data_IF_441145247535
#
_entry.id   IF_441145247535
#
_cell.length_a   1.000
_cell.length_b   1.000
_cell.length_c   1.000
_cell.angle_alpha   90.00
_cell.angle_beta   90.00
_cell.angle_gamma   90.00
#
_symmetry.space_group_name_H-M   'P 1'
#
loop_
_entity.id
_entity.type
_entity.pdbx_description
1 polymer ?
#
# COMPACT_ATOMS: atom_id res chain seq x y z
N UNK A 1 3.44 -4.88 25.28
CA UNK A 1 2.97 -4.14 24.46
C UNK A 1 4.45 -3.35 23.30
N UNK A 2 4.03 -3.79 22.18
CA UNK A 2 5.56 -3.02 21.37
C UNK A 2 4.71 -2.05 20.44
N UNK A 3 5.23 -1.04 20.63
CA UNK A 3 4.45 0.03 19.72
C UNK A 3 5.96 0.73 18.93
N UNK A 4 4.91 0.28 17.38
CA UNK A 4 6.48 0.69 16.41
C UNK A 4 5.93 1.42 15.35
N UNK A 5 6.49 2.42 14.90
CA UNK A 5 5.99 3.31 13.85
C UNK A 5 7.24 2.86 12.32
N UNK A 6 8.27 1.61 13.04
CA UNK A 6 9.11 1.11 12.20
C UNK A 6 8.89 -0.31 11.65
N UNK A 7 8.25 -0.62 10.58
CA UNK A 7 7.54 -1.37 9.84
C UNK A 7 8.42 -2.71 10.00
N UNK A 8 9.75 -2.45 9.95
CA UNK A 8 11.24 -3.84 9.42
C UNK A 8 11.38 -4.40 11.16
N UNK A 9 11.29 -3.32 12.20
CA UNK A 9 11.58 -3.77 13.48
C UNK A 9 10.08 -4.30 13.80
N UNK A 10 8.58 -3.91 13.48
CA UNK A 10 7.58 -4.92 13.20
C UNK A 10 7.62 -6.15 12.68
N UNK A 11 7.90 -6.18 11.63
CA UNK A 11 8.22 -7.65 10.35
C UNK A 11 9.22 -8.41 11.26
N UNK A 12 9.85 -8.13 11.72
CA UNK A 12 11.05 -9.16 12.21
C UNK A 12 10.67 -9.87 13.62
N UNK A 13 9.60 -8.86 14.26
CA UNK A 13 8.87 -9.42 15.32
C UNK A 13 7.97 -10.71 15.29
N UNK A 14 7.49 -9.91 13.85
CA UNK A 14 6.30 -11.27 13.25
C UNK A 14 7.21 -12.18 12.90
N UNK A 15 7.88 -12.42 12.26
CA UNK A 15 8.32 -13.56 11.63
C UNK A 15 8.71 -14.68 12.86
N UNK A 16 9.64 -13.66 14.11
CA UNK A 16 10.24 -14.08 14.90
C UNK A 16 8.86 -15.47 15.82
N UNK A 17 8.01 -14.53 16.13
CA UNK A 17 6.68 -15.11 16.74
C UNK A 17 5.99 -16.38 16.01
N UNK A 18 5.91 -16.00 14.52
CA UNK A 18 5.70 -17.02 13.42
C UNK A 18 6.68 -18.08 13.79
N UNK A 19 7.63 -18.25 13.51
CA UNK A 19 9.19 -19.09 13.84
C UNK A 19 8.55 -20.05 15.35
N UNK A 20 8.31 -19.27 16.55
CA UNK A 20 8.36 -19.39 17.77
C UNK A 20 7.17 -20.69 18.10
N UNK A 21 5.89 -19.90 16.94
CA UNK A 21 4.81 -21.00 17.21
C UNK A 21 5.11 -21.62 16.30
N UNK A 22 5.13 -22.48 15.43
CA UNK A 22 5.83 -23.45 14.21
C UNK A 22 6.57 -24.24 15.19
N UNK A 23 7.54 -23.95 16.32
CA UNK A 23 8.16 -24.55 16.81
C UNK A 23 7.77 -26.34 17.51
N UNK A 24 6.10 -26.08 18.05
CA UNK A 24 5.74 -27.32 18.26
C UNK A 24 4.89 -27.14 19.64
N UNK A 25 5.45 -28.28 20.66
CA UNK A 25 5.19 -28.58 21.90
C UNK A 25 5.99 -28.12 22.68
N UNK A 26 5.98 -27.42 23.88
CA UNK A 26 6.97 -27.11 25.12
C UNK A 26 7.06 -28.56 25.87
N UNK A 27 8.68 -28.98 26.08
CA UNK A 27 8.88 -30.34 26.11
C UNK A 27 8.33 -30.72 27.71
N UNK A 28 8.16 -29.37 28.54
CA UNK A 28 8.03 -29.80 30.03
C UNK A 28 6.86 -29.74 30.76
N UNK A 29 5.67 -28.64 29.50
CA UNK A 29 4.27 -28.78 29.92
C UNK A 29 3.63 -29.34 28.73
N UNK A 30 3.71 -29.60 27.66
CA UNK A 30 2.97 -30.34 26.74
C UNK A 30 1.99 -29.20 25.91
N UNK A 31 2.17 -27.78 26.03
CA UNK A 31 1.41 -27.05 25.22
C UNK A 31 2.11 -26.72 24.27
N UNK A 32 0.96 -26.32 23.49
CA UNK A 32 2.04 -25.90 22.17
C UNK A 32 2.08 -24.02 22.33
N UNK A 33 3.63 -23.86 21.93
CA UNK A 33 4.57 -22.44 22.00
C UNK A 33 2.97 -21.29 21.95
N UNK A 34 1.71 -21.24 20.56
CA UNK A 34 1.10 -20.71 20.17
C UNK A 34 0.23 -20.21 21.61
N UNK A 35 -0.43 -21.19 22.83
CA UNK A 35 -0.81 -20.90 23.70
C UNK A 35 -0.43 -20.59 24.75
N UNK A 36 1.60 -20.71 25.28
CA UNK A 36 2.03 -19.93 25.79
C UNK A 36 2.50 -18.96 25.22
N UNK A 37 2.52 -18.67 24.37
CA UNK A 37 2.96 -17.04 23.89
C UNK A 37 1.98 -16.85 22.47
N UNK A 38 0.76 -16.25 22.99
CA UNK A 38 0.13 -15.86 22.25
C UNK A 38 0.57 -14.50 22.05
N UNK A 39 -0.16 -13.92 20.91
CA UNK A 39 0.54 -12.73 20.37
C UNK A 39 -0.46 -12.06 18.88
N UNK A 40 -0.78 -11.14 19.08
CA UNK A 40 -1.41 -10.51 18.20
C UNK A 40 -1.06 -9.14 17.78
N UNK A 41 -1.37 -8.62 16.47
CA UNK A 41 -0.55 -7.87 15.97
C UNK A 41 -1.71 -7.00 15.31
N UNK A 42 -1.63 -5.56 15.08
CA UNK A 42 -2.28 -4.69 14.82
C UNK A 42 -1.88 -3.60 14.20
N UNK A 43 -3.03 -2.56 13.45
CA UNK A 43 -2.47 -1.50 12.38
C UNK A 43 -2.87 -0.66 12.77
N UNK A 44 -2.58 0.94 13.31
CA UNK A 44 -3.12 1.73 13.56
C UNK A 44 -3.51 2.47 12.20
N UNK A 45 -4.34 2.38 12.03
CA UNK A 45 -5.09 3.48 10.67
C UNK A 45 -6.11 4.53 11.14
N UNK A 46 -5.80 5.76 10.57
CA UNK A 46 -6.75 6.87 10.52
C UNK A 46 -7.82 6.29 9.44
N UNK A 47 -9.15 7.05 10.53
CA UNK A 47 -9.92 7.09 9.33
C UNK A 47 -11.29 8.54 9.48
N UNK A 48 -12.47 8.54 8.75
CA UNK A 48 -13.33 9.44 9.21
C UNK A 48 -14.22 8.91 9.55
N UNK A 49 -14.84 9.19 10.68
CA UNK A 49 -16.51 9.20 10.94
C UNK A 49 -17.65 10.69 10.91
N UNK A 50 -18.27 10.17 10.69
CA UNK A 50 -19.67 11.64 10.78
C UNK A 50 -20.33 11.16 11.66
N UNK A 51 -20.33 12.29 12.77
CA UNK A 51 -21.06 11.76 14.06
C UNK A 51 -21.99 13.11 14.28
N UNK A 52 -23.15 12.89 14.53
CA UNK A 52 -24.45 14.36 14.22
C UNK A 52 -23.74 15.68 13.39
N UNK A 53 -23.64 15.26 12.39
CA UNK A 53 -23.29 16.25 11.00
C UNK A 53 -21.92 16.89 11.32
N UNK A 54 -20.96 16.08 12.25
CA UNK A 54 -19.79 16.69 11.55
C UNK A 54 -18.83 15.80 11.92
N UNK A 55 -17.78 15.37 10.59
CA UNK A 55 -16.75 14.92 10.14
C UNK A 55 -15.67 14.67 11.06
N UNK A 56 -15.32 13.96 11.52
CA UNK A 56 -14.41 13.77 12.38
C UNK A 56 -13.26 12.87 12.13
N UNK A 57 -11.61 12.89 11.99
CA UNK A 57 -10.80 11.82 12.08
C UNK A 57 -10.92 11.14 13.08
N UNK A 58 -10.64 9.97 13.31
CA UNK A 58 -10.93 8.58 14.71
C UNK A 58 -9.90 7.81 14.19
N UNK A 59 -9.03 7.81 15.12
CA UNK A 59 -7.90 5.99 15.04
C UNK A 59 -8.58 5.09 15.24
N UNK A 60 -8.45 4.18 14.71
CA UNK A 60 -9.21 2.77 14.35
C UNK A 60 -7.98 1.74 14.61
N UNK A 61 -8.07 0.60 15.56
CA UNK A 61 -7.05 -0.21 15.26
C UNK A 61 -7.60 -1.06 14.89
N UNK A 62 -6.85 -1.97 13.47
CA UNK A 62 -6.99 -3.01 12.95
C UNK A 62 -6.13 -4.13 12.43
N UNK A 63 -6.87 -5.24 12.72
CA UNK A 63 -5.97 -6.45 12.42
C UNK A 63 -4.87 -6.19 11.30
N UNK A 64 -3.52 -6.75 11.49
CA UNK A 64 -3.12 -7.02 11.23
C UNK A 64 -1.93 -8.55 11.60
N UNK A 65 -1.89 -9.38 9.59
CA UNK A 65 -2.29 -8.15 8.43
C UNK A 65 -4.28 -8.92 8.56
N UNK A 66 -4.50 -8.17 7.52
CA UNK A 66 -6.26 -8.68 7.32
C UNK A 66 -6.39 -10.15 7.18
N UNK A 67 -5.32 -11.27 6.22
CA UNK A 67 -5.27 -12.29 6.36
C UNK A 67 -4.02 -12.86 6.07
N UNK A 68 -3.74 -14.36 6.33
CA UNK A 68 -2.56 -14.99 5.90
C UNK A 68 -2.39 -14.44 4.46
N UNK A 69 -3.42 -14.82 3.47
CA UNK A 69 -2.49 -14.37 2.04
C UNK A 69 -1.44 -12.54 2.16
N UNK A 70 -2.48 -12.24 2.57
CA UNK A 70 -1.82 -10.94 2.95
C UNK A 70 -0.92 -10.59 3.08
N UNK A 71 -0.24 -11.57 4.33
CA UNK A 71 1.10 -11.73 5.22
C UNK A 71 2.09 -12.08 4.31
N UNK A 72 1.63 -13.11 3.30
CA UNK A 72 2.72 -14.02 2.24
C UNK A 72 3.18 -13.06 1.31
N UNK A 73 2.32 -12.15 1.62
CA UNK A 73 2.74 -10.82 -0.41
C UNK A 73 3.66 -9.72 0.55
N UNK A 74 3.17 -9.20 1.78
CA UNK A 74 4.31 -8.44 2.72
C UNK A 74 5.05 -8.46 2.95
N UNK A 75 6.62 -8.66 2.12
CA UNK A 75 7.82 -9.10 2.53
C UNK A 75 8.82 -8.21 2.50
N UNK A 76 8.75 -7.14 2.84
CA UNK A 76 9.57 -5.85 3.08
C UNK A 76 8.37 -4.70 3.11
N UNK A 77 8.97 -3.69 3.65
CA UNK A 77 8.16 -2.03 3.49
C UNK A 77 7.93 -1.84 2.25
N UNK A 78 8.89 -2.62 1.13
CA UNK A 78 9.04 -1.70 -0.05
C UNK A 78 7.39 -2.33 -0.86
N UNK A 79 6.84 -3.74 -0.89
CA UNK A 79 5.39 -4.60 -0.60
C UNK A 79 4.56 -3.76 0.13
N UNK A 80 4.76 -3.31 1.33
CA UNK A 80 3.53 -2.84 2.15
C UNK A 80 3.17 -1.69 1.77
N UNK A 81 4.24 -0.76 1.16
CA UNK A 81 4.11 0.85 0.79
C UNK A 81 3.60 0.37 -0.70
N UNK A 82 3.83 -0.46 -1.73
CA UNK A 82 2.77 -1.07 -3.10
C UNK A 82 1.86 -1.05 -2.44
N UNK A 83 1.12 -2.05 -1.84
CA UNK A 83 -0.16 -2.90 -1.07
C UNK A 83 -1.01 -1.49 -0.66
N UNK A 84 -0.57 -0.53 0.42
CA UNK A 84 -1.00 0.45 0.71
C UNK A 84 -1.49 1.62 0.07
N UNK A 85 -0.33 1.69 -1.50
CA UNK A 85 -0.35 2.91 -2.29
C UNK A 85 -1.99 2.13 -3.49
N UNK A 86 -1.85 0.91 -3.81
CA UNK A 86 -2.71 0.49 -4.57
C UNK A 86 -4.07 0.40 -3.91
N UNK A 87 -4.12 0.39 -2.71
CA UNK A 87 -5.38 -0.26 -1.65
C UNK A 87 -6.01 1.67 -1.58
N UNK A 88 -5.12 2.79 -1.22
CA UNK A 88 -5.51 4.14 -1.38
C UNK A 88 -6.09 4.53 -2.90
N UNK A 89 -5.42 4.34 -3.78
CA UNK A 89 -5.83 4.52 -5.13
C UNK A 89 -7.00 3.84 -4.99
N UNK A 90 -7.41 2.34 -5.16
CA UNK A 90 -9.01 1.95 -4.78
C UNK A 90 -9.87 3.06 -4.04
N UNK A 91 -9.67 2.74 -2.91
CA UNK A 91 -10.52 3.89 -2.05
C UNK A 91 -10.58 5.74 -2.38
N UNK A 92 -9.93 5.95 -2.73
CA UNK A 92 -10.41 7.06 -3.99
C UNK A 92 -10.66 7.18 -5.21
N UNK A 93 -11.25 5.68 -5.42
CA UNK A 93 -11.82 5.54 -6.73
C UNK A 93 -13.29 5.03 -6.54
N UNK A 94 -13.45 4.70 -4.95
CA UNK A 94 -14.86 4.53 -4.42
C UNK A 94 -15.34 5.39 -3.82
N UNK A 95 -14.48 6.36 -2.79
CA UNK A 95 -14.98 7.66 -2.11
C UNK A 95 -14.15 8.94 -2.49
N UNK A 96 -14.15 9.71 -3.23
CA UNK A 96 -12.87 10.71 -3.54
C UNK A 96 -13.53 12.11 -3.05
N UNK A 97 -14.34 11.63 -1.66
CA UNK A 97 -14.29 12.66 -0.60
C UNK A 97 -13.04 13.41 -0.64
N UNK A 98 -13.52 14.73 -0.07
CA UNK A 98 -12.41 15.45 0.84
C UNK A 98 -11.69 14.95 2.14
N UNK A 99 -12.64 14.27 2.83
CA UNK A 99 -11.54 13.68 3.72
C UNK A 99 -10.94 12.91 3.53
N UNK A 100 -10.93 11.92 2.21
CA UNK A 100 -10.30 10.57 1.88
C UNK A 100 -8.91 11.31 1.43
N UNK A 101 -9.66 12.44 0.34
CA UNK A 101 -8.14 13.02 0.16
C UNK A 101 -7.33 13.54 1.17
N UNK A 102 -7.84 14.33 2.24
CA UNK A 102 -7.11 14.96 3.00
C UNK A 102 -6.21 13.69 3.72
N UNK A 103 -6.73 12.52 4.41
CA UNK A 103 -6.07 11.29 4.80
C UNK A 103 -5.14 10.88 3.50
N UNK A 104 -5.07 10.47 2.41
CA UNK A 104 -4.26 10.26 1.50
C UNK A 104 -2.68 11.03 1.17
N UNK A 105 -3.47 12.72 1.54
CA UNK A 105 -2.12 13.43 1.57
C UNK A 105 -1.54 13.85 2.77
N UNK A 106 -1.63 13.56 4.15
CA UNK A 106 -1.12 13.06 4.77
C UNK A 106 -0.13 12.16 5.25
N UNK A 107 -0.37 10.80 4.71
CA UNK A 107 0.35 9.91 4.04
C UNK A 107 1.39 9.43 3.41
N UNK A 108 0.52 9.85 2.14
CA UNK A 108 1.10 8.79 0.59
C UNK A 108 2.43 9.80 -0.15
N UNK A 109 2.70 11.25 0.35
CA UNK A 109 4.21 11.68 0.12
C UNK A 109 5.14 10.96 0.51
N UNK A 110 4.78 10.70 1.96
CA UNK A 110 6.27 10.12 2.39
C UNK A 110 6.22 8.33 1.87
N UNK A 111 5.36 7.68 1.63
CA UNK A 111 4.84 6.01 1.39
C UNK A 111 5.07 6.01 -0.16
N UNK A 112 4.92 7.20 -0.57
CA UNK A 112 5.16 7.22 -2.49
C UNK A 112 6.46 7.31 -2.50
N UNK A 113 7.48 7.90 -1.49
CA UNK A 113 8.72 8.70 -1.18
C UNK A 113 9.80 7.25 -1.81
N UNK A 114 9.47 6.58 0.04
CA UNK A 114 10.64 5.37 0.04
C UNK A 114 9.74 4.59 -1.13
N UNK A 115 8.51 4.07 -1.63
CA UNK A 115 8.51 3.21 -2.68
C UNK A 115 8.98 3.58 -4.07
N UNK A 116 9.55 4.99 -4.48
CA UNK A 116 10.03 5.42 -5.30
C UNK A 116 11.72 5.17 -5.61
N UNK A 117 11.87 5.83 -4.25
CA UNK A 117 13.35 5.47 -3.57
C UNK A 117 13.71 3.59 -4.21
N UNK A 118 13.42 2.99 -3.69
CA UNK A 118 13.42 1.63 -3.63
C UNK A 118 13.13 0.91 -4.63
N UNK A 119 12.29 1.43 -5.78
CA UNK A 119 12.03 1.06 -7.10
C UNK A 119 13.22 1.55 -8.03
N UNK A 120 13.75 3.01 -7.39
CA UNK A 120 14.76 3.26 -8.31
C UNK A 120 16.61 2.75 -8.27
N UNK A 121 16.66 2.87 -6.69
CA UNK A 121 17.74 1.64 -5.80
C UNK A 121 17.55 0.07 -6.81
N UNK A 122 16.55 -0.55 -7.29
CA UNK A 122 16.57 -1.44 -7.65
C UNK A 122 17.03 -1.37 -9.21
N UNK A 123 16.63 -0.50 -10.08
CA UNK A 123 17.12 -0.38 -11.25
C UNK A 123 17.95 0.14 -11.36
N UNK A 124 18.99 1.14 -10.56
CA UNK A 124 20.03 1.83 -11.19
C UNK A 124 20.70 2.09 -9.58
N UNK A 125 21.47 0.71 -8.60
CA UNK A 125 21.83 0.77 -7.51
C UNK A 125 23.14 2.07 -7.21
N UNK A 126 23.34 2.44 -8.13
CA UNK A 126 24.42 3.91 -7.99
C UNK A 126 23.58 4.86 -7.57
N UNK A 127 22.42 4.74 -7.44
CA UNK A 127 21.43 6.37 -7.03
C UNK A 127 20.88 6.19 -5.60
N UNK A 128 21.53 4.68 -4.65
CA UNK A 128 20.97 4.92 -3.80
C UNK A 128 21.72 5.99 -2.44
N UNK A 129 20.33 6.63 -2.30
CA UNK A 129 21.11 7.56 -0.93
C UNK A 129 20.76 8.88 -1.46
N UNK A 130 20.67 9.15 -2.79
CA UNK A 130 20.21 10.26 -3.06
C UNK A 130 18.96 10.40 -4.11
N UNK A 131 17.96 10.38 -3.34
CA UNK A 131 16.63 10.57 -4.29
C UNK A 131 16.34 11.56 -5.35
N UNK A 132 16.81 12.96 -4.83
CA UNK A 132 16.59 14.55 -5.77
C UNK A 132 17.84 13.64 -6.98
N UNK A 133 18.49 13.22 -7.12
CA UNK A 133 19.88 12.72 -8.06
C UNK A 133 18.79 11.65 -8.80
N UNK A 134 18.53 10.54 -7.84
CA UNK A 134 17.84 9.55 -8.66
C UNK A 134 16.58 10.45 -9.52
N UNK A 135 15.83 10.69 -9.03
CA UNK A 135 14.37 11.47 -9.74
C UNK A 135 15.41 11.95 -11.26
N UNK A 136 16.04 13.08 -10.95
CA UNK A 136 16.60 14.14 -11.72
C UNK A 136 16.72 13.06 -12.79
N UNK A 137 17.72 11.85 -12.72
CA UNK A 137 17.97 10.92 -13.59
C UNK A 137 17.19 9.98 -13.87
N UNK A 138 15.91 9.75 -13.60
CA UNK A 138 14.70 9.06 -14.17
C UNK A 138 14.49 9.23 -15.53
N UNK A 139 14.34 10.77 -15.77
CA UNK A 139 13.28 11.49 -16.74
C UNK A 139 14.22 10.73 -18.42
N UNK A 140 16.10 10.38 -18.13
CA UNK A 140 16.46 9.99 -19.38
C UNK A 140 16.50 8.42 -19.19
N UNK A 141 15.61 7.90 -18.08
CA UNK A 141 14.98 6.54 -18.17
C UNK A 141 13.55 6.10 -18.95
N UNK A 142 13.18 7.51 -18.43
CA UNK A 142 11.38 7.69 -18.72
C UNK A 142 11.63 7.48 -20.58
N UNK A 143 12.52 8.56 -21.58
CA UNK A 143 12.81 8.81 -22.56
C UNK A 143 13.56 7.98 -23.45
N UNK A 144 14.12 6.49 -22.47
CA UNK A 144 14.80 5.77 -23.29
C UNK A 144 13.82 4.81 -23.16
N UNK A 145 12.87 4.55 -22.71
CA UNK A 145 11.68 3.66 -22.30
C UNK A 145 10.74 4.39 -23.34
N UNK A 146 10.94 5.17 -24.61
CA UNK A 146 10.10 6.22 -25.27
C UNK A 146 8.73 6.43 -24.97
N UNK A 147 9.06 7.01 -23.36
CA UNK A 147 7.93 7.45 -22.75
C UNK A 147 7.15 8.68 -23.64
N UNK A 148 5.86 8.94 -23.98
CA UNK A 148 4.88 9.45 -24.95
C UNK A 148 4.69 10.67 -24.35
N UNK A 149 4.45 11.04 -23.00
CA UNK A 149 4.09 12.14 -22.13
C UNK A 149 5.62 12.94 -22.12
N UNK A 150 5.78 14.21 -21.60
CA UNK A 150 7.02 14.87 -21.31
C UNK A 150 7.47 14.00 -19.55
N UNK A 151 8.37 13.72 -19.93
CA UNK A 151 8.92 13.20 -19.11
C UNK A 151 9.68 14.27 -17.54
N UNK A 152 9.94 15.21 -18.11
CA UNK A 152 10.37 16.54 -17.06
C UNK A 152 9.62 16.65 -16.11
N UNK A 153 8.25 17.01 -16.86
CA UNK A 153 6.87 17.26 -16.30
C UNK A 153 6.54 15.75 -15.47
N UNK A 154 6.49 15.17 -15.77
CA UNK A 154 6.18 13.49 -14.72
C UNK A 154 7.22 13.89 -13.55
N UNK A 155 8.21 12.95 -13.88
CA UNK A 155 9.57 13.55 -12.89
C UNK A 155 8.93 14.57 -11.74
N UNK A 156 9.17 15.65 -12.70
CA UNK A 156 8.81 16.99 -11.48
C UNK A 156 7.39 16.95 -10.81
N UNK A 157 6.66 16.71 -11.03
CA UNK A 157 5.28 16.45 -10.60
C UNK A 157 5.21 15.32 -9.32
N UNK A 158 6.10 14.43 -9.57
CA UNK A 158 6.69 13.08 -8.63
C UNK A 158 7.92 13.84 -7.36
N UNK A 159 8.35 14.35 -7.89
CA UNK A 159 9.40 15.10 -6.98
C UNK A 159 9.26 16.06 -5.97
N UNK A 160 7.92 16.99 -6.54
CA UNK A 160 7.14 18.03 -5.80
C UNK A 160 6.03 17.54 -4.96
N UNK A 161 5.50 16.50 -5.43
CA UNK A 161 4.31 15.62 -4.59
C UNK A 161 5.51 14.88 -3.01
N UNK A 162 6.44 13.95 -3.62
CA UNK A 162 6.51 13.39 -2.37
C UNK A 162 7.99 14.19 -1.34
N UNK A 163 8.16 15.58 -2.11
CA UNK A 163 9.17 16.23 -0.78
C UNK A 163 7.84 17.25 -0.33
N UNK A 164 6.67 17.15 -0.38
CA UNK A 164 5.57 18.40 0.29
C UNK A 164 5.58 17.68 1.42
N UNK A 165 5.83 16.78 1.95
CA UNK A 165 6.30 16.16 3.94
C UNK A 165 7.10 15.39 4.29
N UNK A 166 8.32 15.76 3.02
CA UNK A 166 9.55 15.07 3.86
C UNK A 166 10.61 15.63 4.79
N UNK A 167 10.09 16.99 4.69
CA UNK A 167 10.85 17.40 6.20
C UNK A 167 9.75 17.97 7.14
N UNK A 168 10.31 16.88 8.13
CA UNK A 168 10.05 17.12 9.53
C UNK A 168 10.36 18.00 10.45
N UNK A 169 10.32 19.77 9.97
CA UNK A 169 10.35 20.68 10.85
C UNK A 169 9.30 21.85 10.99
N UNK A 170 8.45 21.37 9.95
CA UNK A 170 6.91 22.05 10.98
C UNK A 170 5.69 21.21 10.67
N UNK A 171 4.30 21.30 11.45
CA UNK A 171 3.21 20.53 11.59
C UNK A 171 2.47 21.40 11.03
N UNK A 172 2.52 22.44 9.88
CA UNK A 172 1.86 23.67 9.22
C UNK A 172 1.76 23.04 7.87
N UNK A 173 0.65 22.97 8.13
CA UNK A 173 -0.48 22.17 6.75
C UNK A 173 -0.87 23.28 5.49
N UNK A 174 0.25 24.75 5.63
CA UNK A 174 0.12 25.69 4.83
C UNK A 174 0.94 25.81 3.74
N UNK A 175 1.49 24.69 3.81
CA UNK A 175 2.31 24.34 1.89
C UNK A 175 2.14 23.47 1.27
N UNK A 176 0.27 22.92 1.63
CA UNK A 176 0.14 21.71 1.11
C UNK A 176 0.23 21.59 -0.75
N UNK A 177 0.07 20.63 -0.87
CA UNK A 177 -0.39 20.22 -2.46
C UNK A 177 -1.55 20.07 -2.51
N UNK A 178 -2.63 20.80 -3.07
CA UNK A 178 -3.93 20.50 -3.00
C UNK A 178 -4.77 18.70 -3.02
N UNK A 179 -5.31 18.89 -1.82
CA UNK A 179 -5.66 17.26 -1.44
C UNK A 179 -6.30 16.92 -3.02
N UNK A 180 -6.82 17.54 -4.39
CA UNK A 180 -7.21 17.28 -5.18
C UNK A 180 -5.84 16.33 -6.33
N UNK A 181 -4.89 16.89 -6.26
CA UNK A 181 -3.84 16.10 -6.23
C UNK A 181 -3.39 14.95 -6.31
N UNK A 182 -3.52 14.84 -5.16
CA UNK A 182 -3.26 13.42 -4.48
C UNK A 182 -3.69 12.08 -5.42
N UNK A 183 -4.78 11.70 -5.88
CA UNK A 183 -5.25 10.61 -6.79
C UNK A 183 -4.19 10.75 -7.87
N UNK A 184 -3.92 11.90 -8.38
CA UNK A 184 -3.22 11.87 -10.06
C UNK A 184 -1.93 11.93 -9.64
N UNK A 185 -1.21 11.86 -8.23
CA UNK A 185 -0.16 11.67 -8.14
C UNK A 185 0.50 10.24 -7.62
N UNK A 186 -0.61 9.49 -6.82
CA UNK A 186 -0.64 8.26 -7.50
C UNK A 186 -0.94 7.61 -8.58
N UNK A 187 -1.79 7.74 -9.33
CA UNK A 187 -1.64 7.23 -10.34
C UNK A 187 -0.11 7.38 -11.49
N UNK A 188 0.12 8.80 -11.38
CA UNK A 188 1.76 9.19 -12.07
C UNK A 188 2.65 8.19 -11.45
N UNK A 189 2.44 7.89 -10.19
CA UNK A 189 3.57 6.92 -9.87
C UNK A 189 3.59 5.90 -10.27
N UNK A 190 2.17 4.83 -10.82
CA UNK A 190 1.59 3.57 -10.83
C UNK A 190 2.48 3.76 -12.67
N UNK A 191 2.31 5.07 -13.35
CA UNK A 191 2.44 5.05 -14.79
C UNK A 191 3.91 5.10 -14.64
N UNK A 192 4.58 5.86 -13.84
CA UNK A 192 6.18 6.09 -13.53
C UNK A 192 6.48 4.72 -13.61
N UNK A 193 6.80 3.90 -12.72
CA UNK A 193 6.68 2.26 -12.65
C UNK A 193 6.89 1.79 -13.49
N UNK A 194 5.50 1.61 -14.10
CA UNK A 194 5.31 1.19 -15.49
C UNK A 194 5.94 1.17 -17.10
N UNK A 195 6.54 2.24 -16.78
CA UNK A 195 7.25 3.39 -18.11
C UNK A 195 8.50 2.54 -18.15
N UNK A 196 9.37 2.88 -16.67
CA UNK A 196 10.46 2.80 -16.45
C UNK A 196 10.95 1.08 -16.42
N UNK A 197 9.88 0.38 -15.51
CA UNK A 197 10.18 -0.91 -15.52
C UNK A 197 8.86 -1.96 -15.31
N UNK A 198 8.05 -1.98 -16.39
CA UNK A 198 6.83 -3.33 -16.94
C UNK A 198 6.95 -4.30 -16.26
N UNK A 199 7.95 -5.13 -16.32
CA UNK A 199 7.84 -6.34 -16.14
C UNK A 199 8.13 -6.53 -14.40
N UNK A 200 8.73 -5.35 -13.80
CA UNK A 200 8.75 -5.76 -12.31
C UNK A 200 8.03 -4.66 -11.88
N UNK A 201 7.01 -4.00 -12.22
CA UNK A 201 5.25 -3.27 -11.94
C UNK A 201 4.46 -4.61 -11.64
N UNK A 202 4.70 -5.52 -13.41
CA UNK A 202 3.37 -6.57 -13.36
C UNK A 202 3.89 -7.59 -12.64
N UNK A 203 5.41 -7.79 -11.66
CA UNK A 203 5.38 -8.50 -10.63
C UNK A 203 4.60 -8.26 -9.65
N UNK A 204 4.82 -6.95 -9.21
CA UNK A 204 4.43 -6.31 -8.10
C UNK A 204 2.69 -6.38 -7.95
N UNK A 205 1.92 -6.63 -8.75
CA UNK A 205 1.25 -6.56 -9.06
C UNK A 205 0.40 -7.91 -9.13
N UNK A 206 1.34 -8.82 -9.65
CA UNK A 206 0.42 -10.06 -9.75
C UNK A 206 1.32 -10.74 -8.60
N UNK A 207 2.37 -10.31 -7.27
CA UNK A 207 1.84 -10.50 -6.19
C UNK A 207 0.82 -10.71 -5.07
N UNK A 208 0.31 -9.14 -5.81
CA UNK A 208 -0.80 -8.69 -4.91
C UNK A 208 -1.72 -9.87 -5.37
N UNK A 209 -1.90 -10.03 -6.54
CA UNK A 209 -3.72 -10.53 -7.24
C UNK A 209 -4.38 -9.63 -8.21
N UNK A 210 -3.64 -8.60 -8.55
CA UNK A 210 -4.45 -7.20 -8.85
C UNK A 210 -3.94 -6.95 -10.38
N UNK A 211 -4.91 -6.66 -11.78
CA UNK A 211 -4.47 -6.77 -12.93
C UNK A 211 -3.47 -5.27 -13.47
N UNK A 212 -2.47 -5.61 -13.63
CA UNK A 212 -1.85 -3.66 -13.60
C UNK A 212 -3.08 -3.02 -14.44
N UNK A 213 -3.78 -3.20 -15.67
CA UNK A 213 -4.46 -2.35 -16.22
C UNK A 213 -5.44 -2.06 -15.43
N UNK A 214 -5.68 -2.40 -14.94
CA UNK A 214 -7.03 -1.97 -14.23
C UNK A 214 -6.32 -0.50 -12.91
N UNK A 215 -5.24 -0.82 -12.61
CA UNK A 215 -4.44 0.37 -11.94
C UNK A 215 -3.73 1.21 -12.70
N UNK A 216 -3.87 0.66 -13.92
CA UNK A 216 -3.56 2.44 -15.27
C UNK A 216 -4.48 2.93 -15.87
N UNK A 217 -5.34 2.60 -15.73
CA UNK A 217 -6.44 2.38 -16.02
C UNK A 217 -7.52 3.63 -15.01
N UNK A 218 -8.43 4.29 -15.72
CA UNK A 218 -9.21 5.74 -14.50
C UNK A 218 -10.42 4.65 -14.26
N UNK A 219 -10.74 3.35 -14.69
CA UNK A 219 -11.67 2.56 -13.78
C UNK A 219 -10.85 1.21 -13.44
N UNK A 220 -11.10 1.04 -11.70
CA UNK A 220 -10.86 -0.23 -11.08
C UNK A 220 -12.25 -0.90 -11.37
N UNK A 221 -12.76 -1.64 -12.67
CA UNK A 221 -13.52 -2.78 -12.95
C UNK A 221 -13.03 -3.72 -11.53
N UNK A 222 -14.23 -4.29 -10.51
CA UNK A 222 -13.74 -5.31 -9.31
C UNK A 222 -13.56 -6.77 -9.62
N UNK A 223 -12.52 -7.07 -9.97
CA UNK A 223 -12.47 -8.67 -10.18
C UNK A 223 -12.51 -9.31 -9.03
N UNK A 224 -14.04 -9.52 -8.72
CA UNK A 224 -14.21 -10.55 -7.44
C UNK A 224 -15.72 -10.92 -7.94
N UNK A 225 -15.91 -12.07 -8.69
CA UNK A 225 -17.61 -12.59 -8.97
C UNK A 225 -17.01 -13.54 -9.93
N UNK A 226 -16.60 -14.47 -10.07
CA UNK A 226 -17.43 -15.50 -10.59
C UNK A 226 -16.80 -16.99 -9.73
N UNK A 227 -17.60 -17.59 -8.57
CA UNK A 227 -17.41 -18.87 -8.36
C UNK A 227 -18.57 -19.39 -8.79
N UNK A 228 -19.41 -19.84 -10.14
CA UNK A 228 -20.36 -20.78 -10.04
C UNK A 228 -20.52 -21.71 -9.46
N UNK A 229 -22.10 -22.48 -8.69
CA UNK A 229 -22.22 -23.26 -9.01
C UNK A 229 -22.05 -24.19 -8.51
N UNK A 230 -22.17 -24.60 -7.02
CA UNK A 230 -22.49 -25.68 -6.46
C UNK A 230 -24.10 -25.41 -6.40
N UNK A 231 -24.74 -26.56 -6.52
CA UNK A 231 -26.49 -26.62 -6.04
C UNK A 231 -26.84 -27.18 -4.76
N UNK A 232 -28.08 -26.72 -4.53
CA UNK A 232 -28.59 -27.18 -3.31
C UNK A 232 -29.85 -27.76 -4.19
N UNK A 233 -30.40 -28.80 -4.15
CA UNK A 233 -31.73 -29.28 -4.20
C UNK A 233 -32.45 -29.13 -3.19
N UNK A 234 -33.55 -28.07 -3.36
CA UNK A 234 -34.56 -28.45 -1.89
C UNK A 234 -36.08 -28.69 -2.80
N UNK A 235 -36.55 -29.80 -1.80
CA UNK A 235 -37.13 -30.74 -1.78
C UNK A 235 -38.59 -30.18 -1.89
N UNK A 236 -39.60 -30.10 -2.89
CA UNK A 236 -40.97 -30.22 -2.93
C UNK A 236 -41.65 -31.13 -2.19
N UNK A 237 -42.23 -31.08 -1.18
CA UNK A 237 -43.30 -31.71 -0.60
C UNK A 237 -44.38 -30.67 0.06
N UNK A 238 -45.63 -30.37 -0.29
CA UNK A 238 -46.51 -30.40 -0.16
C UNK A 238 -48.24 -30.56 -0.88
N UNK A 239 -48.62 -31.46 -0.15
CA UNK A 239 -49.96 -32.03 -0.24
C UNK A 239 -50.72 -30.38 -0.34
N UNK A 240 -51.76 -30.33 -1.29
CA UNK A 240 -53.29 -30.48 -1.49
C UNK A 240 -53.78 -30.59 -2.98
#
# INVERSE_FOLDING_TARGET
LLLTHNFELFRQWDIQFEALQRVGKDKKTGKSMKELYPAEFYELKSTFTTRSGKTKRTPVIANWPPNKAVRKKVRSTYHHAFISTVDKLRNLHEDDSMENRLDAQLLFPNVIRRMLETFLAFKQPDWVGNFNLAMHNSADLLRNACYQGDADALRLRLTRYTHAYSHSESPITDTTVSPDEVKTAIEAVFEFMNQIDRPHFVGLCAVIGIDPEAILSETFEDTSGNSEGFGVAEEGARKV
#
